data_IF_625016798156
#
_entry.id   IF_625016798156
#
_cell.length_a   1.000
_cell.length_b   1.000
_cell.length_c   1.000
_cell.angle_alpha   90.00
_cell.angle_beta   90.00
_cell.angle_gamma   90.00
#
_symmetry.space_group_name_H-M   'P 1'
#
loop_
_entity.id
_entity.type
_entity.pdbx_description
1 polymer ?
#
# COMPACT_ATOMS: atom_id res chain seq x y z
N UNK A 1 -7.24 6.42 21.60
CA UNK A 1 -6.48 5.09 22.03
C UNK A 1 -7.76 4.18 22.94
N UNK A 2 -7.91 3.22 23.30
CA UNK A 2 -8.53 2.86 24.00
C UNK A 2 -7.88 1.80 24.35
N UNK A 3 -7.72 1.30 25.94
CA UNK A 3 -6.89 0.37 26.43
C UNK A 3 -7.44 -0.60 27.12
N UNK A 4 -7.79 -1.98 27.23
CA UNK A 4 -7.83 -2.74 28.22
C UNK A 4 -6.69 -3.15 29.20
N UNK A 5 -6.90 -2.59 30.45
CA UNK A 5 -5.79 -2.98 31.92
C UNK A 5 -6.24 -3.73 32.59
N UNK A 6 -5.56 -4.78 33.25
CA UNK A 6 -5.81 -5.73 34.59
C UNK A 6 -5.29 -4.56 35.20
N UNK A 7 -6.43 -4.99 36.76
CA UNK A 7 -5.56 -3.99 37.79
C UNK A 7 -5.30 -5.12 38.59
N UNK A 8 -4.51 -4.51 39.72
CA UNK A 8 -3.99 -5.89 40.53
C UNK A 8 -5.02 -6.95 41.21
N UNK A 9 -6.43 -6.75 41.39
CA UNK A 9 -7.92 -7.49 41.82
C UNK A 9 -7.59 -8.07 40.69
N UNK A 10 -7.54 -7.82 39.70
CA UNK A 10 -7.74 -8.89 38.75
C UNK A 10 -8.85 -8.63 37.47
N UNK A 11 -9.69 -7.28 38.27
CA UNK A 11 -10.47 -6.81 37.29
C UNK A 11 -10.27 -6.38 36.12
N UNK A 12 -10.90 -6.10 34.59
CA UNK A 12 -10.63 -5.47 33.88
C UNK A 12 -11.25 -4.31 33.38
N UNK A 13 -10.48 -2.93 32.93
CA UNK A 13 -11.06 -1.73 33.11
C UNK A 13 -10.47 -0.88 31.75
N UNK A 14 -11.47 -0.43 30.79
CA UNK A 14 -10.83 0.72 30.01
C UNK A 14 -10.57 1.79 30.44
N UNK A 15 -9.67 1.79 29.64
CA UNK A 15 -9.05 3.57 30.10
C UNK A 15 -8.96 4.17 28.65
N UNK A 16 -9.07 5.64 28.28
CA UNK A 16 -8.94 6.32 26.81
C UNK A 16 -7.68 7.24 27.39
N UNK A 17 -6.96 6.66 26.53
CA UNK A 17 -5.61 7.32 26.34
C UNK A 17 -5.43 8.64 25.07
N UNK A 18 -5.02 9.66 26.01
CA UNK A 18 -4.61 10.84 25.09
C UNK A 18 -3.33 10.88 24.89
N UNK A 19 -2.77 11.22 23.62
CA UNK A 19 -1.26 11.86 23.28
C UNK A 19 -1.64 13.28 22.98
N UNK A 20 -0.77 14.03 23.85
CA UNK A 20 0.14 15.32 23.06
C UNK A 20 0.91 15.37 22.72
N UNK A 21 1.52 15.47 21.79
CA UNK A 21 2.85 15.36 21.04
C UNK A 21 2.88 16.73 20.07
N UNK A 22 3.79 16.84 19.30
CA UNK A 22 4.33 18.29 17.94
C UNK A 22 3.80 17.27 16.98
N UNK A 23 3.09 17.94 15.84
CA UNK A 23 2.18 16.78 14.45
C UNK A 23 3.48 16.52 13.57
N UNK A 24 4.63 16.16 14.01
CA UNK A 24 6.01 16.43 13.47
C UNK A 24 6.64 14.90 13.52
N UNK A 25 7.42 14.46 12.44
CA UNK A 25 7.84 13.08 12.45
C UNK A 25 9.40 13.62 11.50
N UNK A 26 10.18 12.40 11.85
CA UNK A 26 11.85 13.11 10.54
C UNK A 26 11.08 11.90 9.85
N UNK A 27 11.39 12.56 8.80
CA UNK A 27 10.66 11.85 7.23
C UNK A 27 12.10 11.92 6.21
N UNK A 28 13.30 11.82 6.59
CA UNK A 28 14.41 10.77 5.71
C UNK A 28 14.21 9.64 5.51
N UNK A 29 13.76 8.85 6.47
CA UNK A 29 13.26 7.22 5.93
C UNK A 29 11.98 7.42 6.80
N UNK A 30 10.95 6.61 5.72
CA UNK A 30 9.53 6.31 6.58
C UNK A 30 9.23 5.06 5.76
N UNK A 31 7.92 4.69 6.44
CA UNK A 31 8.13 3.25 5.72
C UNK A 31 7.34 3.48 4.21
N UNK A 32 6.75 2.00 3.84
CA UNK A 32 5.92 2.34 2.36
C UNK A 32 4.62 2.74 3.00
N UNK A 33 3.88 2.44 3.72
CA UNK A 33 2.70 2.67 4.62
C UNK A 33 2.42 4.37 4.71
N UNK A 34 3.88 5.13 4.54
CA UNK A 34 3.87 6.34 4.71
C UNK A 34 3.91 7.23 3.41
N UNK A 35 4.81 6.48 2.59
CA UNK A 35 5.10 7.10 1.36
C UNK A 35 3.94 6.44 0.07
N UNK A 36 2.99 5.87 0.74
CA UNK A 36 2.00 5.28 -0.22
C UNK A 36 1.31 6.45 -0.46
N UNK A 37 0.46 6.95 -2.31
CA UNK A 37 0.26 7.85 -2.41
C UNK A 37 1.21 9.19 -2.90
N UNK A 38 2.09 8.90 -2.12
CA UNK A 38 3.34 10.40 -2.33
C UNK A 38 4.61 9.82 -4.18
N UNK A 39 4.42 10.70 -4.63
CA UNK A 39 5.50 10.81 -5.87
C UNK A 39 6.56 11.40 -5.59
N UNK A 40 8.25 10.31 -5.15
CA UNK A 40 9.28 10.36 -4.45
C UNK A 40 10.13 10.96 -5.90
N UNK A 41 10.98 12.28 -6.18
CA UNK A 41 11.44 12.09 -6.98
C UNK A 41 13.01 11.32 -7.42
N UNK A 42 13.81 11.16 -5.88
CA UNK A 42 14.72 10.07 -5.73
C UNK A 42 14.39 9.33 -4.41
N UNK A 43 14.97 8.32 -4.54
CA UNK A 43 14.31 7.51 -3.24
C UNK A 43 15.47 6.11 -3.50
N UNK A 44 16.05 5.69 -2.11
CA UNK A 44 16.19 4.21 -2.05
C UNK A 44 15.35 3.77 -1.08
N UNK A 45 15.60 2.10 -2.15
CA UNK A 45 14.39 1.39 -1.36
C UNK A 45 15.19 0.41 -0.24
N UNK A 46 14.45 0.20 0.83
CA UNK A 46 14.79 -1.40 1.43
C UNK A 46 14.17 -2.51 1.28
N UNK A 47 14.32 -3.46 0.61
CA UNK A 47 13.72 -4.60 0.61
C UNK A 47 14.00 -5.68 0.75
N UNK A 48 14.71 -5.90 1.85
CA UNK A 48 14.55 -6.77 2.82
C UNK A 48 13.45 -6.96 3.36
N UNK A 49 14.08 -8.61 3.52
CA UNK A 49 12.47 -9.84 5.04
C UNK A 49 12.80 -8.71 6.37
N UNK A 50 11.93 -7.97 7.05
CA UNK A 50 12.14 -7.66 8.40
C UNK A 50 12.73 -8.50 9.17
N UNK A 51 12.84 -8.57 10.60
CA UNK A 51 13.58 -9.66 11.25
C UNK A 51 11.92 -10.25 11.61
N UNK A 52 10.95 -9.68 11.62
CA UNK A 52 9.25 -10.07 12.12
C UNK A 52 8.82 -9.34 11.10
N UNK A 53 6.94 -10.61 10.82
CA UNK A 53 6.42 -10.46 9.51
C UNK A 53 7.07 -10.83 8.76
N UNK A 54 6.36 -10.77 7.25
CA UNK A 54 6.82 -10.59 5.80
C UNK A 54 6.19 -9.51 4.89
N UNK A 55 7.11 -9.30 4.10
CA UNK A 55 7.22 -8.63 2.85
C UNK A 55 5.98 -9.62 1.92
N UNK A 56 5.50 -8.52 1.79
CA UNK A 56 4.22 -9.24 0.56
C UNK A 56 4.13 -8.25 -0.85
N UNK A 57 3.98 -8.67 -2.32
CA UNK A 57 3.95 -8.10 -3.30
C UNK A 57 3.67 -6.44 -3.51
N UNK A 58 2.60 -6.15 -1.94
CA UNK A 58 1.47 -4.93 -2.24
C UNK A 58 2.77 -3.45 -1.58
N UNK A 59 3.60 -4.39 -0.44
CA UNK A 59 4.72 -3.65 0.19
C UNK A 59 5.60 -3.64 -0.75
N UNK A 60 6.28 -4.48 -1.80
CA UNK A 60 6.97 -4.14 -2.44
C UNK A 60 6.83 -3.20 -3.99
N UNK A 61 5.64 -3.38 -4.50
CA UNK A 61 4.87 -2.62 -5.36
C UNK A 61 4.57 -0.83 -4.83
N UNK A 62 4.37 -0.65 -3.82
CA UNK A 62 4.01 0.49 -2.95
C UNK A 62 5.13 1.08 -3.19
N UNK A 63 6.50 0.54 -2.32
CA UNK A 63 7.86 1.06 -2.40
C UNK A 63 8.54 1.32 -3.36
N UNK A 64 8.45 0.43 -4.34
CA UNK A 64 8.82 0.79 -5.94
C UNK A 64 8.43 1.94 -6.97
N UNK A 65 6.89 1.17 -6.79
CA UNK A 65 6.10 2.54 -7.68
C UNK A 65 6.32 3.83 -6.98
N UNK A 66 6.68 4.50 -6.16
CA UNK A 66 7.05 5.89 -5.49
C UNK A 66 7.94 6.96 -6.53
N UNK A 67 8.71 5.96 -7.40
CA UNK A 67 9.67 6.30 -8.18
C UNK A 67 10.02 6.40 -9.78
N UNK A 68 9.68 7.31 -10.04
CA UNK A 68 9.32 7.84 -12.06
C UNK A 68 10.04 6.57 -13.10
N UNK A 69 11.06 6.25 -12.65
CA UNK A 69 12.55 5.57 -13.43
C UNK A 69 13.47 4.80 -12.51
N UNK A 70 14.20 4.10 -13.62
CA UNK A 70 15.18 3.42 -13.01
C UNK A 70 16.64 4.29 -12.98
N UNK A 71 16.59 5.34 -13.15
CA UNK A 71 17.69 6.11 -12.74
C UNK A 71 17.83 6.58 -11.94
N UNK A 72 16.35 6.83 -11.21
CA UNK A 72 15.81 8.05 -9.68
C UNK A 72 15.43 7.18 -8.87
N UNK A 73 15.63 5.87 -8.91
CA UNK A 73 15.17 4.29 -8.08
C UNK A 73 16.85 3.79 -7.29
N UNK A 74 17.11 3.61 -6.30
CA UNK A 74 18.22 2.81 -5.97
C UNK A 74 17.89 1.76 -4.87
N UNK A 75 18.21 0.34 -4.85
CA UNK A 75 17.88 -0.44 -3.95
C UNK A 75 18.87 -0.47 -2.39
N UNK A 76 18.72 -0.25 -1.71
CA UNK A 76 19.89 -0.60 -0.41
C UNK A 76 20.79 -1.31 -0.33
N UNK A 77 20.57 -2.61 -0.78
CA UNK A 77 20.95 -4.04 -0.67
C UNK A 77 20.20 -5.27 -1.36
N UNK A 78 21.13 -6.07 -1.87
CA UNK A 78 20.83 -7.17 -2.13
C UNK A 78 19.15 -8.04 -1.77
N UNK A 79 18.62 -8.77 -2.67
CA UNK A 79 17.25 -8.99 -1.82
C UNK A 79 17.17 -10.43 -2.02
N UNK A 80 15.50 -11.46 -2.20
CA UNK A 80 15.52 -12.86 -2.43
C UNK A 80 14.46 -12.50 -3.78
N UNK A 81 14.91 -12.80 -4.52
CA UNK A 81 14.20 -12.69 -5.90
C UNK A 81 12.90 -13.79 -5.52
N UNK A 82 12.82 -14.62 -4.78
CA UNK A 82 11.42 -14.99 -4.40
C UNK A 82 10.22 -14.29 -3.73
N UNK A 83 10.76 -12.93 -3.70
CA UNK A 83 9.89 -12.31 -3.58
C UNK A 83 9.19 -11.44 -4.34
N UNK A 84 9.80 -11.42 -5.88
CA UNK A 84 8.65 -11.06 -6.61
C UNK A 84 7.86 -12.42 -7.44
N UNK A 85 8.23 -13.77 -6.98
CA UNK A 85 7.75 -14.76 -7.20
C UNK A 85 6.49 -15.79 -6.36
N UNK A 86 5.83 -14.65 -5.67
CA UNK A 86 5.00 -15.03 -4.96
C UNK A 86 3.36 -14.76 -5.94
N UNK A 87 2.60 -16.03 -5.28
CA UNK A 87 1.13 -15.56 -5.66
C UNK A 87 0.48 -14.34 -5.70
N UNK A 88 -0.16 -14.19 -6.83
CA UNK A 88 -1.46 -13.00 -6.57
C UNK A 88 -2.26 -13.32 -5.83
N UNK A 89 -3.48 -12.49 -5.16
CA UNK A 89 -4.58 -13.10 -4.53
C UNK A 89 -5.44 -12.93 -5.32
N UNK A 90 -6.15 -14.26 -5.74
CA UNK A 90 -7.35 -14.63 -6.60
C UNK A 90 -8.64 -13.96 -6.28
N UNK A 91 -9.32 -13.37 -5.38
CA UNK A 91 -9.97 -12.06 -4.90
C UNK A 91 -9.24 -10.77 -5.53
N UNK A 92 -8.30 -10.65 -5.95
CA UNK A 92 -7.71 -9.23 -6.13
C UNK A 92 -7.80 -9.74 -7.93
N UNK A 93 -6.85 -10.70 -8.24
CA UNK A 93 -7.40 -11.10 -9.67
C UNK A 93 -8.91 -11.05 -10.62
N UNK A 94 -9.47 -11.73 -9.66
CA UNK A 94 -10.95 -11.84 -9.76
C UNK A 94 -11.84 -10.22 -10.00
N UNK A 95 -11.26 -9.40 -9.32
CA UNK A 95 -11.61 -8.12 -9.21
C UNK A 95 -11.11 -7.30 -10.27
N UNK A 96 -10.19 -7.26 -10.99
CA UNK A 96 -9.28 -6.73 -12.20
C UNK A 96 -10.29 -7.23 -12.84
N UNK A 97 -10.54 -8.17 -13.37
CA UNK A 97 -11.25 -8.60 -14.43
C UNK A 97 -12.39 -8.37 -14.25
N UNK A 98 -13.35 -8.14 -12.87
CA UNK A 98 -14.63 -7.61 -13.15
C UNK A 98 -14.68 -6.39 -13.58
N UNK A 99 -13.38 -5.53 -13.01
CA UNK A 99 -13.08 -3.86 -13.12
C UNK A 99 -13.14 -3.95 -14.69
N UNK A 100 -12.18 -4.79 -15.68
CA UNK A 100 -12.01 -4.60 -17.01
C UNK A 100 -13.20 -4.96 -17.50
N UNK A 101 -13.69 -5.90 -17.41
CA UNK A 101 -15.76 -6.09 -17.95
C UNK A 101 -15.77 -4.87 -17.70
N UNK A 102 -16.22 -4.27 -16.87
CA UNK A 102 -16.73 -2.83 -16.58
C UNK A 102 -16.43 -1.57 -17.38
N UNK A 103 -15.33 -1.58 -17.59
CA UNK A 103 -14.50 -0.99 -18.35
C UNK A 103 -14.82 -0.84 -19.80
N UNK A 104 -15.22 -1.89 -20.54
CA UNK A 104 -15.04 -2.22 -21.72
C UNK A 104 -17.06 -1.97 -22.21
N UNK A 105 -17.49 -2.24 -21.35
CA UNK A 105 -19.36 -1.88 -21.19
C UNK A 105 -18.88 -0.20 -21.44
N UNK A 106 -18.77 0.04 -20.22
CA UNK A 106 -18.34 1.92 -20.37
C UNK A 106 -18.03 2.29 -21.51
N UNK A 107 -17.16 1.87 -22.17
CA UNK A 107 -16.48 2.67 -23.04
C UNK A 107 -17.34 2.09 -24.36
N UNK A 108 -17.80 0.90 -24.35
CA UNK A 108 -18.76 0.31 -25.61
C UNK A 108 -19.98 1.85 -25.57
N UNK A 109 -21.09 1.70 -24.24
CA UNK A 109 -21.80 2.43 -23.95
C UNK A 109 -21.11 4.49 -24.38
N UNK A 110 -19.81 4.78 -24.20
CA UNK A 110 -19.46 6.06 -24.59
C UNK A 110 -19.73 6.48 -25.81
N UNK A 111 -19.48 5.07 -26.80
CA UNK A 111 -18.82 5.69 -27.87
C UNK A 111 -20.45 5.85 -28.85
N UNK A 112 -21.71 5.16 -27.99
CA UNK A 112 -23.17 5.16 -28.88
C UNK A 112 -23.70 6.35 -28.29
N UNK A 113 -23.19 6.91 -27.49
CA UNK A 113 -23.31 8.36 -26.90
C UNK A 113 -23.09 9.30 -27.78
N UNK A 114 -21.94 9.07 -27.71
CA UNK A 114 -20.98 10.31 -28.94
C UNK A 114 -21.43 10.10 -30.09
N UNK A 115 -21.75 8.95 -30.70
CA UNK A 115 -22.14 8.54 -31.88
C UNK A 115 -23.84 8.80 -32.37
N UNK A 116 -24.39 9.27 -31.18
CA UNK A 116 -25.95 9.95 -31.27
C UNK A 116 -26.97 8.49 -31.13
N UNK A 117 -26.40 7.26 -31.39
CA UNK A 117 -27.31 6.25 -31.13
C UNK A 117 -27.66 6.13 -30.21
N UNK A 118 -27.17 6.10 -28.90
CA UNK A 118 -28.02 6.81 -27.27
C UNK A 118 -27.98 7.48 -26.68
N UNK A 119 -29.26 8.43 -26.78
CA UNK A 119 -29.17 9.88 -25.69
C UNK A 119 -28.48 9.66 -24.23
#
# INVERSE_FOLDING_TARGET
MRISIQTKEGKWLQRTVKRRQFPVTAAYAFTDYRSQGQTLPYVIVDIASPPFGSLNLFNLYVALSRSSGRETIRLLRDFDPQLFRQRHDVNLLAEDDRLEKLNRKTQHWWQQVESGIVK
#
